data_IF_974636477408
#
_entry.id   IF_974636477408
#
_cell.length_a   1.000
_cell.length_b   1.000
_cell.length_c   1.000
_cell.angle_alpha   90.00
_cell.angle_beta   90.00
_cell.angle_gamma   90.00
#
_symmetry.space_group_name_H-M   'P 1'
#
loop_
_entity.id
_entity.type
_entity.pdbx_description
1 polymer ?
#
# COMPACT_ATOMS: atom_id res chain seq x y z
N UNK A 1 17.64 20.34 5.18
CA UNK A 1 16.30 20.31 5.24
C UNK A 1 16.02 21.58 5.78
N UNK A 2 15.26 22.49 5.59
CA UNK A 2 14.84 23.85 6.24
C UNK A 2 14.38 23.35 7.43
N UNK A 3 14.70 24.19 8.45
CA UNK A 3 13.61 24.00 9.96
C UNK A 3 12.48 24.23 9.93
N UNK A 4 11.00 23.92 10.65
CA UNK A 4 10.08 24.26 10.54
C UNK A 4 10.11 25.81 11.08
N UNK A 5 11.03 26.00 11.75
CA UNK A 5 10.92 27.70 12.44
C UNK A 5 11.37 29.22 11.00
N UNK A 6 11.14 28.42 9.50
CA UNK A 6 11.95 29.26 8.61
C UNK A 6 11.10 29.06 7.98
N UNK A 7 9.76 27.89 8.21
CA UNK A 7 8.66 27.84 7.12
C UNK A 7 7.35 28.91 6.42
N UNK A 8 7.52 28.98 5.79
CA UNK A 8 6.20 30.02 5.86
C UNK A 8 4.88 29.16 5.88
N UNK A 9 3.89 29.81 5.66
CA UNK A 9 2.81 29.04 6.61
C UNK A 9 2.13 28.24 5.28
N UNK A 10 2.54 28.07 3.99
CA UNK A 10 2.11 27.56 2.82
C UNK A 10 2.55 26.40 2.64
N UNK A 11 4.39 26.40 3.17
CA UNK A 11 4.86 25.23 3.39
C UNK A 11 4.91 24.45 4.84
N UNK A 12 4.48 25.22 5.52
CA UNK A 12 3.66 24.28 6.86
C UNK A 12 2.50 23.40 6.60
N UNK A 13 1.40 24.11 5.76
CA UNK A 13 0.18 23.71 5.24
C UNK A 13 0.58 22.51 4.22
N UNK A 14 1.47 22.69 3.75
CA UNK A 14 1.90 21.10 3.14
C UNK A 14 2.61 20.17 3.67
N UNK A 15 3.03 20.51 4.64
CA UNK A 15 3.90 19.70 5.48
C UNK A 15 3.04 18.36 6.20
N UNK A 16 3.16 16.65 5.93
CA UNK A 16 2.32 15.67 6.26
C UNK A 16 2.39 15.73 7.55
N UNK A 17 2.90 15.84 8.42
CA UNK A 17 2.62 15.56 10.26
C UNK A 17 2.13 17.18 10.30
N UNK A 18 1.97 18.01 9.72
CA UNK A 18 1.37 19.22 9.96
C UNK A 18 0.14 18.88 10.25
N UNK A 19 0.06 18.64 8.82
CA UNK A 19 -1.53 18.20 7.85
C UNK A 19 -2.36 17.24 9.40
N UNK A 20 -1.56 16.21 9.28
CA UNK A 20 -2.10 15.21 9.53
C UNK A 20 -2.53 15.97 11.91
N UNK A 21 -1.75 16.72 11.99
CA UNK A 21 -2.52 17.20 13.27
C UNK A 21 -3.36 18.03 13.45
N UNK A 22 -3.57 19.05 12.58
CA UNK A 22 -4.96 19.68 12.10
C UNK A 22 -5.96 19.18 11.96
N UNK A 23 -6.24 17.78 11.08
CA UNK A 23 -7.24 17.12 10.90
C UNK A 23 -7.58 16.28 12.00
N UNK A 24 -6.47 15.63 12.28
CA UNK A 24 -6.58 14.62 13.49
C UNK A 24 -6.02 14.94 14.81
N UNK A 25 -6.38 16.01 15.68
CA UNK A 25 -5.68 16.60 16.83
C UNK A 25 -5.73 15.48 17.92
N UNK A 26 -7.05 14.30 17.82
CA UNK A 26 -6.70 13.79 19.11
C UNK A 26 -5.40 12.76 18.87
N UNK A 27 -4.74 12.31 18.38
CA UNK A 27 -3.62 11.68 17.85
C UNK A 27 -2.31 11.98 18.51
N UNK A 28 -2.20 11.70 19.86
CA UNK A 28 -1.29 11.83 21.24
C UNK A 28 0.01 12.11 20.87
N UNK A 29 0.62 11.36 20.43
CA UNK A 29 2.16 11.53 19.75
C UNK A 29 2.37 12.60 18.83
N UNK A 30 1.14 13.11 17.63
CA UNK A 30 1.54 14.22 16.89
C UNK A 30 1.08 15.36 17.58
N UNK A 31 0.40 15.43 18.54
CA UNK A 31 -0.16 16.54 19.47
C UNK A 31 0.96 17.10 20.26
N UNK A 32 1.62 16.17 21.09
CA UNK A 32 2.42 16.41 21.73
C UNK A 32 3.55 16.92 21.30
N UNK A 33 3.99 16.59 20.21
CA UNK A 33 5.11 17.71 19.08
C UNK A 33 4.79 18.67 18.83
N UNK A 34 3.71 19.14 18.22
CA UNK A 34 3.10 20.11 17.90
C UNK A 34 3.29 21.22 18.81
N UNK A 35 2.52 20.69 19.85
CA UNK A 35 2.42 21.57 20.97
C UNK A 35 3.24 21.95 21.90
N UNK A 36 4.48 21.17 21.82
CA UNK A 36 5.90 21.67 22.29
C UNK A 36 6.55 22.67 21.75
N UNK A 37 6.22 22.29 20.09
CA UNK A 37 7.03 23.23 19.32
C UNK A 37 6.24 24.56 19.23
N UNK A 38 5.16 24.59 19.21
CA UNK A 38 4.80 26.09 19.32
C UNK A 38 5.08 26.71 20.96
N UNK A 39 5.17 26.06 21.82
CA UNK A 39 5.54 26.63 22.73
C UNK A 39 7.11 27.01 23.25
N UNK A 40 7.59 26.25 22.24
CA UNK A 40 9.30 26.52 21.79
C UNK A 40 9.60 27.83 20.81
N UNK A 41 9.01 28.01 19.92
CA UNK A 41 8.77 29.18 18.77
C UNK A 41 7.51 29.47 18.72
N UNK A 42 7.31 30.32 20.05
CA UNK A 42 6.02 31.78 20.09
C UNK A 42 5.80 32.54 18.75
N UNK A 43 6.90 32.74 18.85
CA UNK A 43 7.16 33.89 17.38
C UNK A 43 6.31 33.60 15.59
N UNK A 44 6.20 32.37 16.08
CA UNK A 44 5.48 30.78 14.84
C UNK A 44 4.34 31.47 14.77
N UNK A 45 3.47 31.64 15.95
CA UNK A 45 1.99 31.45 16.68
C UNK A 45 1.44 31.81 15.09
N UNK A 46 1.47 33.18 14.60
CA UNK A 46 0.74 33.71 13.22
C UNK A 46 1.03 32.70 12.39
N UNK A 47 2.18 32.40 11.76
CA UNK A 47 1.86 31.48 10.90
C UNK A 47 2.00 30.09 10.67
N UNK A 48 1.61 29.63 12.43
CA UNK A 48 0.93 28.59 12.58
C UNK A 48 -0.57 28.73 12.49
N UNK A 49 -1.33 29.55 12.91
CA UNK A 49 -2.45 29.78 12.74
C UNK A 49 -2.89 30.04 11.61
N UNK A 50 -2.13 30.84 10.83
CA UNK A 50 -2.42 30.66 8.84
C UNK A 50 -2.59 29.52 8.14
N UNK A 51 -1.33 28.89 8.55
CA UNK A 51 -0.98 27.18 8.17
C UNK A 51 -2.30 26.66 8.54
N UNK A 52 -2.74 26.38 10.15
CA UNK A 52 -3.79 25.95 10.01
C UNK A 52 -5.17 26.06 9.73
N UNK A 53 -6.03 27.52 8.78
CA UNK A 53 -7.04 27.62 8.08
C UNK A 53 -6.50 27.35 7.07
N UNK A 54 -5.16 27.20 6.14
CA UNK A 54 -5.50 26.67 4.92
C UNK A 54 -5.71 25.12 4.86
N UNK A 55 -4.95 24.72 5.36
CA UNK A 55 -5.40 22.87 6.06
C UNK A 55 -6.74 22.55 6.16
N UNK A 56 -7.53 23.01 7.02
CA UNK A 56 -8.72 23.77 7.03
C UNK A 56 -9.74 23.64 6.09
N UNK A 57 -9.25 24.60 5.54
CA UNK A 57 -10.16 25.50 4.45
C UNK A 57 -9.72 24.13 3.06
N UNK A 58 -8.72 23.81 3.13
CA UNK A 58 -8.54 22.78 1.93
C UNK A 58 -9.19 21.05 2.28
N UNK A 59 -9.28 20.83 3.75
CA UNK A 59 -10.07 19.45 4.41
C UNK A 59 -11.54 19.49 4.15
N UNK A 60 -12.16 20.81 4.28
CA UNK A 60 -13.23 20.81 3.96
C UNK A 60 -14.27 20.76 2.65
N UNK A 61 -13.49 20.67 1.86
CA UNK A 61 -13.96 19.69 0.83
C UNK A 61 -14.12 17.76 0.98
N UNK A 62 -15.34 18.50 1.77
CA UNK A 62 -16.21 16.74 1.89
C UNK A 62 -17.10 16.91 0.16
N UNK A 63 -16.35 16.00 -0.86
CA UNK A 63 -17.17 15.42 -1.62
C UNK A 63 -18.91 15.05 -0.70
N UNK A 64 -19.76 15.31 -1.15
CA UNK A 64 -21.32 14.79 -1.05
C UNK A 64 -20.96 13.70 -0.56
N UNK A 65 -20.97 13.43 1.14
CA UNK A 65 -21.08 12.27 1.28
C UNK A 65 -22.20 11.16 0.71
N UNK A 66 -21.59 9.98 -0.51
CA UNK A 66 -22.52 9.20 -1.07
C UNK A 66 -23.44 8.91 0.17
N UNK A 67 -24.70 8.29 -0.08
CA UNK A 67 -26.02 7.75 0.58
C UNK A 67 -25.45 6.52 0.33
N UNK A 68 -25.44 5.64 1.11
CA UNK A 68 -25.88 4.66 1.74
C UNK A 68 -26.20 3.42 0.25
N UNK A 69 -27.07 3.96 -0.50
CA UNK A 69 -28.14 4.07 -1.88
C UNK A 69 -27.43 4.73 -2.92
N UNK A 70 -26.61 5.37 -3.14
CA UNK A 70 -25.66 6.10 -3.71
C UNK A 70 -24.50 4.51 -4.15
N UNK A 71 -24.15 4.17 -3.00
CA UNK A 71 -23.07 3.04 -2.37
C UNK A 71 -23.50 1.63 -3.49
N UNK A 72 -24.62 1.50 -3.10
CA UNK A 72 -25.22 0.47 -3.03
C UNK A 72 -25.45 0.16 -5.03
N UNK A 73 -26.09 1.37 -5.53
CA UNK A 73 -26.36 1.46 -7.28
C UNK A 73 -25.10 1.40 -7.84
N UNK A 74 -23.69 1.70 -7.00
CA UNK A 74 -22.77 1.66 -7.82
C UNK A 74 -22.20 0.23 -7.63
N UNK A 75 -22.42 -0.21 -6.84
CA UNK A 75 -21.78 -1.93 -6.52
C UNK A 75 -22.89 -2.69 -7.53
N UNK A 76 -24.00 -2.53 -7.69
CA UNK A 76 -24.93 -3.46 -8.49
C UNK A 76 -24.57 -3.00 -10.15
N UNK A 77 -24.31 -1.83 -10.44
CA UNK A 77 -23.47 -1.26 -11.51
C UNK A 77 -22.22 -2.50 -12.03
N UNK A 78 -21.77 -2.32 -11.30
CA UNK A 78 -20.58 -2.71 -11.21
C UNK A 78 -20.71 -4.68 -11.14
N UNK A 79 -21.34 -5.00 -10.42
CA UNK A 79 -22.17 -6.27 -10.83
C UNK A 79 -21.77 -6.77 -12.21
N UNK A 80 -23.15 -5.91 -12.37
CA UNK A 80 -24.08 -6.14 -13.58
C UNK A 80 -22.78 -6.19 -15.25
N UNK A 81 -22.02 -4.99 -14.85
CA UNK A 81 -20.88 -5.08 -16.28
C UNK A 81 -19.67 -6.31 -16.38
N UNK A 82 -19.55 -6.53 -15.02
CA UNK A 82 -19.15 -8.12 -15.13
C UNK A 82 -19.40 -9.13 -15.45
N UNK A 83 -20.61 -9.36 -15.01
CA UNK A 83 -21.47 -10.26 -15.48
C UNK A 83 -21.54 -10.22 -17.56
N UNK A 84 -22.01 -9.27 -17.87
CA UNK A 84 -22.10 -8.90 -19.27
C UNK A 84 -20.80 -9.24 -20.14
N UNK A 85 -19.23 -9.28 -18.91
CA UNK A 85 -18.15 -9.32 -19.62
C UNK A 85 -17.87 -11.24 -19.39
N UNK A 86 -18.12 -11.86 -18.55
CA UNK A 86 -17.88 -13.16 -18.46
C UNK A 86 -18.94 -14.18 -19.70
N UNK A 87 -19.75 -13.65 -20.11
CA UNK A 87 -20.49 -13.89 -21.43
C UNK A 87 -19.99 -14.22 -22.55
N UNK A 88 -19.18 -13.39 -22.63
CA UNK A 88 -18.26 -13.07 -24.34
C UNK A 88 -16.69 -13.80 -24.28
N UNK A 89 -16.71 -14.78 -23.52
CA UNK A 89 -15.72 -15.58 -23.72
C UNK A 89 -15.32 -17.06 -24.21
N UNK A 90 -15.49 -17.49 -25.59
CA UNK A 90 -15.52 -18.51 -25.96
C UNK A 90 -14.94 -19.55 -25.50
N UNK A 91 -15.60 -20.32 -24.68
CA UNK A 91 -14.73 -21.40 -24.28
C UNK A 91 -12.85 -22.45 -25.58
N UNK A 92 -12.28 -21.76 -24.99
CA UNK A 92 -10.63 -22.76 -25.45
C UNK A 92 -11.25 -24.14 -25.09
N UNK A 93 -10.82 -25.06 -25.64
CA UNK A 93 -10.70 -26.26 -25.50
C UNK A 93 -9.70 -27.07 -24.92
N UNK A 94 -10.20 -26.85 -23.39
CA UNK A 94 -9.03 -27.91 -22.43
C UNK A 94 -8.45 -28.68 -22.84
N UNK A 95 -7.59 -28.70 -22.85
CA UNK A 95 -6.48 -30.50 -22.70
C UNK A 95 -6.18 -30.29 -21.43
N UNK A 96 -7.15 -31.63 -21.29
CA UNK A 96 -6.94 -32.09 -19.47
C UNK A 96 -4.95 -32.41 -19.64
N UNK A 97 -4.21 -31.82 -18.48
CA UNK A 97 -2.55 -32.17 -18.56
C UNK A 97 -2.90 -33.87 -18.14
N UNK A 98 -2.26 -34.14 -18.99
CA UNK A 98 -2.38 -35.87 -18.82
C UNK A 98 -1.14 -36.32 -17.45
N UNK A 99 -1.62 -37.36 -17.05
CA UNK A 99 -1.14 -37.78 -15.12
C UNK A 99 0.10 -38.54 -15.49
N UNK A 100 0.62 -38.79 -16.74
CA UNK A 100 2.33 -38.66 -16.86
C UNK A 100 3.23 -37.75 -16.81
N UNK A 101 2.97 -36.86 -16.78
CA UNK A 101 3.78 -35.68 -16.58
C UNK A 101 4.80 -35.29 -15.08
N UNK A 102 3.41 -35.65 -14.56
CA UNK A 102 3.97 -35.64 -12.53
C UNK A 102 4.47 -36.51 -12.85
N UNK A 103 4.15 -38.15 -13.06
CA UNK A 103 4.81 -39.07 -13.04
C UNK A 103 6.36 -38.70 -13.71
N UNK A 104 6.71 -38.44 -14.61
CA UNK A 104 8.05 -38.26 -15.59
C UNK A 104 8.95 -37.27 -14.25
N UNK A 105 7.96 -35.87 -14.24
CA UNK A 105 8.85 -34.77 -13.13
C UNK A 105 9.01 -35.89 -11.76
N UNK A 106 8.48 -36.22 -11.20
CA UNK A 106 9.15 -37.21 -9.87
C UNK A 106 10.22 -38.28 -10.57
N UNK A 107 10.43 -38.69 -11.09
CA UNK A 107 11.58 -39.60 -11.71
C UNK A 107 12.83 -38.80 -12.41
N UNK A 108 12.90 -37.66 -12.69
CA UNK A 108 13.64 -37.02 -13.33
C UNK A 108 14.30 -36.21 -12.26
N UNK A 109 13.66 -35.13 -10.65
CA UNK A 109 14.54 -35.18 -9.60
C UNK A 109 14.82 -36.64 -8.85
N UNK A 110 14.03 -37.75 -8.74
CA UNK A 110 14.69 -38.61 -7.96
C UNK A 110 16.24 -39.27 -8.93
N UNK A 111 16.96 -38.82 -10.17
CA UNK A 111 17.74 -39.30 -11.18
C UNK A 111 18.89 -38.32 -10.52
N UNK A 112 18.65 -36.53 -11.09
CA UNK A 112 19.40 -35.93 -10.29
C UNK A 112 19.71 -36.04 -8.64
N UNK A 113 18.81 -36.06 -7.91
CA UNK A 113 19.34 -36.57 -6.69
C UNK A 113 20.62 -37.49 -6.50
N UNK A 114 20.11 -38.44 -6.96
CA UNK A 114 21.22 -39.73 -7.14
C UNK A 114 22.47 -39.51 -7.74
N UNK A 115 22.46 -39.03 -8.80
CA UNK A 115 23.42 -38.60 -9.54
C UNK A 115 24.40 -37.45 -8.40
N UNK A 116 24.16 -36.46 -8.25
CA UNK A 116 24.41 -35.44 -7.47
C UNK A 116 24.91 -36.18 -6.11
N UNK A 117 24.72 -36.93 -5.15
CA UNK A 117 25.03 -37.50 -4.47
C UNK A 117 26.13 -38.67 -4.69
N UNK A 118 25.94 -39.34 -5.47
CA UNK A 118 26.96 -40.00 -6.10
C UNK A 118 28.57 -39.59 -6.59
N UNK A 119 27.98 -38.04 -7.00
CA UNK A 119 29.45 -37.37 -7.48
C UNK A 119 30.22 -37.06 -6.21
N UNK A 120 29.33 -36.48 -5.08
CA UNK A 120 29.78 -36.08 -4.03
C UNK A 120 30.65 -36.77 -3.35
N UNK A 121 30.31 -38.38 -3.18
CA UNK A 121 31.01 -39.70 -2.02
C UNK A 121 31.99 -39.89 -3.32
N UNK A 122 31.66 -40.14 -4.35
CA UNK A 122 33.50 -39.73 -5.32
C UNK A 122 34.40 -38.87 -4.98
N UNK A 123 33.62 -37.54 -5.23
CA UNK A 123 34.79 -36.68 -4.93
C UNK A 123 35.62 -36.61 -3.24
N UNK A 124 34.73 -37.08 -2.57
CA UNK A 124 34.98 -37.67 -1.25
C UNK A 124 36.51 -38.02 -0.86
N UNK A 125 35.93 -39.40 -1.62
CA UNK A 125 36.82 -40.25 -2.07
C UNK A 125 38.48 -39.87 -2.49
N UNK A 126 37.92 -39.47 -3.89
CA UNK A 126 39.17 -39.39 -4.47
C UNK A 126 40.17 -38.05 -4.16
N UNK A 127 39.61 -37.15 -2.72
CA UNK A 127 40.52 -36.05 -2.61
C UNK A 127 40.97 -36.43 -0.85
N UNK A 128 40.83 -38.00 -0.48
CA UNK A 128 41.15 -38.45 0.24
C UNK A 128 43.12 -39.46 -0.21
#
# INVERSE_FOLDING_TARGET
MKPFSELSAEELAMENLFIRWVRFPDDPPIRSFWENWILKYPAMKETVDKARELVLTASDWKPDTLTNQDINSIWDRIRSSLDIMSDREPKAPSSKPNGNDHVLRRIILIIMSATFLFFLIYFIFNSL
#
